data_IF_044086941765
#
_entry.id   IF_044086941765
#
_cell.length_a   1.000
_cell.length_b   1.000
_cell.length_c   1.000
_cell.angle_alpha   90.00
_cell.angle_beta   90.00
_cell.angle_gamma   90.00
#
_symmetry.space_group_name_H-M   'P 1'
#
loop_
_entity.id
_entity.type
_entity.pdbx_description
1 polymer ?
#
# COMPACT_ATOMS: atom_id res chain seq x y z
N UNK A 1 -16.85 42.19 20.46
CA UNK A 1 -15.62 41.95 19.45
C UNK A 1 -14.92 40.11 20.33
N UNK A 2 -15.67 39.71 21.10
CA UNK A 2 -15.55 38.74 21.75
C UNK A 2 -15.63 36.96 21.16
N UNK A 3 -16.85 37.16 20.84
CA UNK A 3 -17.94 35.98 19.74
C UNK A 3 -17.52 35.35 18.91
N UNK A 4 -16.61 36.29 17.84
CA UNK A 4 -15.82 35.60 16.72
C UNK A 4 -14.64 34.84 16.72
N UNK A 5 -13.59 35.26 17.93
CA UNK A 5 -12.40 34.52 18.01
C UNK A 5 -12.70 33.02 18.83
N UNK A 6 -14.00 32.98 19.29
CA UNK A 6 -14.60 31.09 19.42
C UNK A 6 -14.46 30.24 18.07
N UNK A 7 -15.28 31.12 17.29
CA UNK A 7 -15.47 30.05 16.22
C UNK A 7 -14.24 29.91 15.06
N UNK A 8 -13.18 30.70 15.40
CA UNK A 8 -11.94 30.71 14.21
C UNK A 8 -10.92 29.30 15.70
N UNK A 9 -11.73 28.58 16.49
CA UNK A 9 -10.16 27.95 17.07
C UNK A 9 -11.24 26.48 17.08
N UNK A 10 -12.35 26.23 16.38
CA UNK A 10 -13.22 25.03 16.54
C UNK A 10 -12.69 24.42 15.07
N UNK A 11 -12.08 25.23 14.06
CA UNK A 11 -12.00 24.66 12.57
C UNK A 11 -10.70 23.60 12.74
N UNK A 12 -10.03 23.63 13.53
CA UNK A 12 -8.13 23.15 13.84
C UNK A 12 -8.39 21.68 14.24
N UNK A 13 -9.61 20.83 14.29
CA UNK A 13 -9.79 19.46 14.24
C UNK A 13 -9.57 18.73 13.31
N UNK A 14 -8.63 18.78 12.66
CA UNK A 14 -8.13 17.95 11.42
C UNK A 14 -8.39 16.82 12.13
N UNK A 15 -8.89 15.57 12.55
CA UNK A 15 -8.53 14.09 12.60
C UNK A 15 -8.00 13.37 11.60
N UNK A 16 -6.39 13.85 12.12
CA UNK A 16 -5.40 12.65 10.50
C UNK A 16 -5.77 11.24 11.07
N UNK A 17 -6.26 10.54 10.37
CA UNK A 17 -6.54 9.23 10.70
C UNK A 17 -4.92 8.78 10.86
N UNK A 18 -4.92 8.06 12.40
CA UNK A 18 -3.63 7.60 12.46
C UNK A 18 -2.82 6.33 11.59
N UNK A 19 -1.56 6.77 11.30
CA UNK A 19 -1.00 5.67 10.19
C UNK A 19 -0.30 4.60 11.29
N UNK A 20 -0.82 3.80 11.38
CA UNK A 20 0.08 2.17 12.33
C UNK A 20 1.50 2.17 11.33
N UNK A 21 1.17 1.48 10.04
CA UNK A 21 2.55 1.63 9.55
C UNK A 21 2.73 1.93 7.97
N UNK A 22 3.58 2.53 8.12
CA UNK A 22 3.85 3.10 6.37
C UNK A 22 5.69 2.95 5.98
N UNK A 23 5.57 2.17 4.85
CA UNK A 23 6.89 1.71 4.32
C UNK A 23 6.90 1.67 2.82
N UNK A 24 8.21 2.44 2.43
CA UNK A 24 8.12 1.87 0.62
C UNK A 24 9.60 1.98 0.46
N UNK A 25 9.56 0.43 -0.36
CA UNK A 25 10.53 -0.05 -0.79
C UNK A 25 10.77 0.85 -2.09
N UNK A 26 12.26 0.84 -3.02
CA UNK A 26 12.89 1.20 -3.73
C UNK A 26 13.03 -0.02 -4.52
N UNK A 27 12.39 -0.20 -5.99
CA UNK A 27 12.49 -0.99 -7.01
C UNK A 27 13.66 -0.59 -8.14
N UNK A 28 14.54 -1.55 -8.63
CA UNK A 28 15.46 -1.52 -9.37
C UNK A 28 14.85 -0.73 -10.51
N UNK A 29 15.83 0.55 -11.39
CA UNK A 29 15.57 1.39 -12.50
C UNK A 29 15.10 0.58 -13.64
N UNK A 30 16.34 -0.69 -13.93
CA UNK A 30 15.73 -2.02 -15.30
C UNK A 30 14.54 -2.67 -14.71
N UNK A 31 13.91 -2.54 -13.73
CA UNK A 31 12.65 -2.83 -13.35
C UNK A 31 12.32 -4.16 -12.22
N UNK A 32 11.12 -4.02 -12.01
CA UNK A 32 10.81 -5.44 -10.78
C UNK A 32 10.99 -6.89 -10.80
N UNK A 33 12.58 -7.80 -10.84
CA UNK A 33 12.23 -8.84 -10.84
C UNK A 33 11.63 -9.60 -10.19
N UNK A 34 10.79 -10.54 -10.85
CA UNK A 34 10.06 -11.76 -9.86
C UNK A 34 11.04 -12.42 -8.98
N UNK A 35 12.54 -12.45 -8.61
CA UNK A 35 12.86 -13.33 -8.06
C UNK A 35 13.60 -12.23 -6.72
N UNK A 36 13.09 -10.53 -6.85
CA UNK A 36 13.01 -9.48 -5.94
C UNK A 36 11.96 -8.96 -5.28
N UNK A 37 11.04 -9.92 -4.45
CA UNK A 37 10.34 -9.55 -3.59
C UNK A 37 10.72 -7.97 -3.11
N UNK A 38 9.49 -6.97 -3.02
CA UNK A 38 9.35 -6.11 -2.08
C UNK A 38 9.42 -6.63 -0.47
N UNK A 39 9.96 -6.78 0.29
CA UNK A 39 9.59 -7.18 1.56
C UNK A 39 9.51 -6.18 2.78
N UNK A 40 8.70 -6.49 3.16
CA UNK A 40 8.38 -5.44 4.61
C UNK A 40 8.14 -6.24 6.16
N UNK A 41 8.44 -6.01 6.78
CA UNK A 41 8.21 -6.41 8.77
C UNK A 41 7.33 -5.23 9.18
N UNK A 42 6.33 -5.96 10.19
CA UNK A 42 5.59 -5.36 10.91
C UNK A 42 5.42 -6.00 12.52
N UNK A 43 5.26 -5.12 13.21
CA UNK A 43 5.44 -5.59 14.53
C UNK A 43 3.42 -5.35 15.16
N UNK A 44 2.85 -6.07 15.09
CA UNK A 44 1.87 -6.67 15.89
C UNK A 44 2.02 -6.31 17.22
N UNK A 45 1.33 -5.43 18.19
CA UNK A 45 1.23 -5.58 19.14
C UNK A 45 0.14 -6.08 20.33
N UNK A 46 -1.24 -5.48 19.28
CA UNK A 46 -2.74 -5.97 20.26
C UNK A 46 -3.12 -6.79 18.81
N UNK A 47 -3.54 -7.96 18.94
CA UNK A 47 -4.39 -8.64 18.20
C UNK A 47 -6.15 -7.96 17.97
N UNK A 48 -6.22 -7.65 19.11
CA UNK A 48 -7.76 -7.08 18.94
C UNK A 48 -8.44 -6.10 17.79
N UNK A 49 -6.92 -5.15 17.76
CA UNK A 49 -6.96 -4.08 16.94
C UNK A 49 -6.96 -4.34 15.47
N UNK A 50 -8.01 -3.30 14.90
CA UNK A 50 -8.73 -3.19 13.15
C UNK A 50 -7.61 -2.36 12.20
N UNK A 51 -7.53 -3.27 11.18
CA UNK A 51 -6.44 -2.62 10.56
C UNK A 51 -6.99 -2.17 9.07
N UNK A 52 -7.05 -1.36 7.79
CA UNK A 52 -6.94 -0.99 6.83
C UNK A 52 -6.09 -1.08 6.32
N UNK A 53 -5.86 -2.17 5.38
CA UNK A 53 -4.33 -2.51 4.60
C UNK A 53 -4.78 -1.74 3.24
N UNK A 54 -3.35 -1.04 3.07
CA UNK A 54 -3.42 -0.26 1.43
C UNK A 54 -2.16 -0.58 0.88
N UNK A 55 -2.13 -0.66 -0.65
CA UNK A 55 -0.50 -0.82 -1.20
C UNK A 55 -0.44 0.65 -1.95
N UNK A 56 0.67 0.94 -2.09
CA UNK A 56 1.12 2.10 -2.33
C UNK A 56 2.19 2.02 -3.69
N UNK A 57 1.55 2.16 -5.17
CA UNK A 57 2.39 1.90 -6.06
C UNK A 57 2.73 2.85 -6.49
N UNK A 58 4.20 3.25 -6.98
CA UNK A 58 4.19 4.42 -7.69
C UNK A 58 4.87 3.85 -8.66
N UNK A 59 5.08 4.29 -10.15
CA UNK A 59 5.21 3.88 -11.13
C UNK A 59 5.41 5.46 -12.24
N UNK A 60 6.35 4.66 -13.43
CA UNK A 60 6.45 5.82 -15.07
C UNK A 60 5.51 5.53 -15.38
N UNK A 61 4.86 6.64 -15.83
CA UNK A 61 4.00 6.48 -16.93
C UNK A 61 4.18 5.85 -18.55
N UNK A 62 5.72 5.48 -18.78
CA UNK A 62 6.47 4.72 -19.86
C UNK A 62 5.77 2.93 -19.33
N UNK A 63 5.05 2.87 -17.81
CA UNK A 63 5.13 1.77 -17.68
C UNK A 63 3.91 1.36 -18.96
N UNK A 64 4.15 -0.11 -19.56
CA UNK A 64 3.22 -0.56 -20.71
C UNK A 64 2.08 -0.95 -20.33
N UNK A 65 1.75 -1.50 -19.54
CA UNK A 65 0.47 -2.36 -18.83
C UNK A 65 -0.54 -0.88 -18.15
N UNK A 66 -1.81 -1.12 -18.48
CA UNK A 66 -2.66 -0.60 -17.24
C UNK A 66 -3.24 -1.21 -15.42
N UNK A 67 -2.94 -2.23 -15.71
CA UNK A 67 -2.71 -3.25 -14.67
C UNK A 67 -1.42 -3.47 -13.98
N UNK A 68 -0.96 -4.01 -12.97
CA UNK A 68 0.16 -4.63 -12.39
C UNK A 68 -0.63 -5.98 -11.40
N UNK A 69 -0.29 -7.37 -11.70
CA UNK A 69 -0.79 -8.09 -10.85
C UNK A 69 0.51 -8.62 -10.03
N UNK A 70 0.11 -9.15 -8.62
CA UNK A 70 1.14 -9.09 -7.79
C UNK A 70 0.65 -10.34 -6.77
N UNK A 71 1.68 -11.13 -6.32
CA UNK A 71 1.32 -12.16 -5.20
C UNK A 71 1.73 -11.56 -3.65
N UNK A 72 1.06 -11.61 -2.61
CA UNK A 72 1.25 -11.03 -1.58
C UNK A 72 1.18 -11.80 -0.59
N UNK A 73 2.45 -12.35 -0.05
CA UNK A 73 2.74 -13.62 0.70
C UNK A 73 2.90 -12.95 2.40
N UNK A 74 1.57 -13.61 3.28
CA UNK A 74 1.55 -12.53 4.84
C UNK A 74 2.29 -14.07 5.50
N UNK A 75 3.45 -14.09 6.33
CA UNK A 75 4.28 -14.87 7.20
C UNK A 75 3.78 -13.99 8.16
N UNK A 76 2.88 -15.15 9.69
CA UNK A 76 2.68 -15.01 10.70
C UNK A 76 3.99 -15.29 11.62
N UNK A 77 4.15 -14.98 13.14
CA UNK A 77 5.20 -14.94 13.77
C UNK A 77 5.29 -16.81 14.03
N UNK A 78 4.65 -17.63 14.09
CA UNK A 78 4.56 -18.76 13.94
C UNK A 78 4.88 -19.59 12.72
N UNK A 79 5.81 -18.78 11.78
CA UNK A 79 5.86 -19.00 10.32
C UNK A 79 4.50 -19.71 9.67
N UNK A 80 3.59 -19.92 9.58
CA UNK A 80 2.50 -19.78 8.62
C UNK A 80 2.09 -18.72 7.70
N UNK A 81 2.00 -19.12 6.45
CA UNK A 81 2.52 -18.34 5.60
C UNK A 81 0.62 -18.26 4.90
N UNK A 82 0.21 -17.29 4.32
CA UNK A 82 -1.20 -17.33 3.58
C UNK A 82 -0.56 -16.59 2.12
N UNK A 83 -1.19 -16.69 1.02
CA UNK A 83 -0.88 -16.30 -0.02
C UNK A 83 -2.15 -15.43 -1.31
N UNK A 84 -2.00 -14.22 -1.33
CA UNK A 84 -3.01 -13.74 -1.81
C UNK A 84 -2.64 -13.24 -3.65
N UNK A 85 -3.56 -13.27 -4.65
CA UNK A 85 -3.41 -12.55 -5.71
C UNK A 85 -4.07 -11.69 -5.93
N UNK A 86 -3.44 -10.40 -5.99
CA UNK A 86 -4.36 -9.03 -6.47
C UNK A 86 -3.57 -8.53 -7.43
N UNK A 87 -4.67 -7.53 -8.14
CA UNK A 87 -4.78 -7.35 -9.62
C UNK A 87 -4.69 -5.23 -8.99
N UNK A 88 -3.77 -4.91 -9.50
CA UNK A 88 -3.87 -3.04 -9.44
C UNK A 88 -4.25 -2.71 -10.76
N UNK A 89 -5.30 -2.04 -10.57
CA UNK A 89 -5.42 -1.04 -11.90
C UNK A 89 -4.77 0.27 -11.78
N UNK A 90 -3.80 0.14 -12.65
CA UNK A 90 -3.02 2.16 -12.75
C UNK A 90 -3.84 2.68 -13.71
N UNK A 91 -4.46 2.57 -14.78
CA UNK A 91 -4.93 3.76 -15.86
C UNK A 91 -6.70 2.94 -15.70
N UNK A 92 -7.24 4.20 -16.53
CA UNK A 92 -8.70 3.25 -17.02
C UNK A 92 -8.20 2.95 -18.44
N UNK A 93 -9.56 2.79 -18.62
CA UNK A 93 -9.39 1.99 -20.46
C UNK A 93 -9.49 2.82 -21.76
N UNK A 94 -9.07 4.18 -21.18
CA UNK A 94 -8.91 5.06 -22.48
C UNK A 94 -7.22 5.70 -22.22
N UNK A 95 -6.33 4.61 -20.92
CA UNK A 95 -4.96 4.71 -20.26
C UNK A 95 -4.63 5.93 -19.70
N UNK A 96 -5.83 6.40 -19.23
CA UNK A 96 -5.57 7.77 -18.63
C UNK A 96 -5.10 7.27 -16.95
N UNK A 97 -4.06 7.47 -16.26
CA UNK A 97 -3.38 6.55 -15.38
C UNK A 97 -4.35 7.17 -14.05
N UNK A 98 -3.93 6.67 -12.78
CA UNK A 98 -4.79 6.78 -12.04
C UNK A 98 -3.73 7.62 -10.85
N UNK A 99 -4.43 7.59 -10.02
CA UNK A 99 -3.01 8.32 -8.93
C UNK A 99 -2.90 10.35 -9.29
N UNK A 100 -1.69 10.30 -8.58
CA UNK A 100 -1.33 11.49 -8.22
C UNK A 100 0.40 11.64 -8.56
N UNK A 101 0.76 12.88 -8.98
CA UNK A 101 1.93 12.99 -9.07
C UNK A 101 2.52 13.92 -10.29
N UNK A 102 3.46 14.57 -9.98
CA UNK A 102 4.46 15.36 -11.26
C UNK A 102 4.84 14.57 -12.25
N UNK A 103 4.93 15.23 -13.41
CA UNK A 103 5.67 15.07 -14.72
C UNK A 103 5.43 13.31 -14.80
N UNK A 104 6.21 12.16 -15.47
CA UNK A 104 6.14 10.98 -15.89
C UNK A 104 5.97 9.95 -14.62
N UNK A 105 6.00 10.85 -13.35
CA UNK A 105 5.69 9.72 -11.71
C UNK A 105 4.27 10.08 -11.51
N UNK A 106 3.62 8.52 -11.30
CA UNK A 106 2.36 8.67 -10.87
C UNK A 106 2.60 7.46 -9.43
N UNK A 107 1.63 8.13 -7.99
CA UNK A 107 1.34 6.71 -7.34
C UNK A 107 -0.22 6.98 -7.14
N UNK A 108 -0.38 5.82 -7.01
CA UNK A 108 -1.71 4.96 -6.90
C UNK A 108 -1.27 4.61 -5.49
N UNK A 109 -2.84 4.70 -4.58
CA UNK A 109 -3.28 4.12 -2.88
C UNK A 109 -4.22 3.19 -3.50
N UNK A 110 -3.93 1.98 -3.07
CA UNK A 110 -5.26 1.19 -3.66
C UNK A 110 -5.51 0.28 -2.12
N UNK A 111 -6.77 -0.06 -2.25
CA UNK A 111 -7.04 -0.76 -0.90
C UNK A 111 -7.16 -2.25 -0.98
N UNK A 112 -6.39 -2.72 0.10
CA UNK A 112 -6.16 -4.37 -0.26
C UNK A 112 -6.85 -5.00 1.05
N UNK A 113 -7.08 -4.82 2.17
CA UNK A 113 -7.85 -5.68 2.85
C UNK A 113 -8.56 -4.48 4.06
N UNK A 114 -10.10 -4.18 3.92
CA UNK A 114 -10.87 -3.50 4.71
C UNK A 114 -10.46 -4.05 6.12
N UNK A 115 -10.81 -3.71 7.23
CA UNK A 115 -11.13 -3.81 8.58
C UNK A 115 -10.77 -5.49 8.95
N UNK A 116 -9.62 -5.42 8.42
CA UNK A 116 -8.84 -6.47 8.78
C UNK A 116 -8.12 -6.83 10.51
N UNK A 117 -8.33 -7.94 11.57
CA UNK A 117 -7.39 -8.45 12.57
C UNK A 117 -5.99 -9.25 12.09
N UNK A 118 -5.39 -9.54 12.99
CA UNK A 118 -4.15 -10.16 13.03
C UNK A 118 -4.30 -11.03 14.11
N UNK A 119 -3.95 -12.35 13.44
CA UNK A 119 -5.00 -13.68 14.70
C UNK A 119 -3.43 -13.54 16.45
N UNK A 120 -2.61 -13.34 15.99
CA UNK A 120 -1.35 -13.38 16.74
C UNK A 120 -0.82 -11.75 16.71
N UNK A 121 -0.25 -11.62 17.77
CA UNK A 121 0.94 -10.17 18.26
C UNK A 121 2.31 -11.24 17.80
N UNK A 122 3.01 -10.16 17.15
CA UNK A 122 4.73 -10.56 16.94
C UNK A 122 4.69 -10.28 15.76
N UNK A 123 6.03 -10.46 14.54
CA UNK A 123 6.55 -10.30 13.79
C UNK A 123 6.06 -10.28 12.30
N UNK A 124 5.34 -9.84 11.60
CA UNK A 124 4.42 -10.43 10.42
C UNK A 124 5.67 -9.92 9.19
N UNK A 125 6.08 -10.99 8.23
CA UNK A 125 6.81 -10.71 7.35
C UNK A 125 5.63 -10.28 5.98
N UNK A 126 5.82 -9.72 5.50
CA UNK A 126 5.22 -9.37 4.13
C UNK A 126 6.09 -9.63 3.15
N UNK A 127 5.65 -10.08 2.14
CA UNK A 127 6.20 -10.20 0.87
C UNK A 127 5.31 -10.22 -0.49
N UNK A 128 5.95 -8.92 -1.15
CA UNK A 128 5.37 -8.35 -2.10
C UNK A 128 5.72 -8.85 -3.61
N UNK A 129 5.51 -10.18 -4.70
CA UNK A 129 6.15 -9.83 -5.66
C UNK A 129 5.38 -9.93 -6.96
N UNK A 130 5.94 -9.51 -7.92
CA UNK A 130 5.27 -9.25 -9.55
C UNK A 130 4.68 -10.63 -10.03
N UNK A 131 3.74 -10.40 -10.19
CA UNK A 131 3.06 -12.01 -11.00
C UNK A 131 2.53 -11.70 -12.44
N UNK A 132 3.45 -9.96 -13.20
CA UNK A 132 2.89 -10.25 -14.42
C UNK A 132 3.60 -11.53 -15.65
N UNK A 133 2.98 -11.64 -16.59
CA UNK A 133 3.84 -12.43 -17.35
C UNK A 133 5.33 -12.52 -17.29
N UNK A 134 5.79 -11.18 -17.98
CA UNK A 134 7.07 -10.52 -18.36
C UNK A 134 8.26 -10.48 -16.66
N UNK A 135 9.36 -11.18 -17.03
CA UNK A 135 9.83 -10.12 -16.10
C UNK A 135 11.23 -9.77 -16.33
N UNK A 136 11.44 -8.47 -15.96
CA UNK A 136 12.72 -7.33 -16.64
C UNK A 136 13.87 -8.62 -16.63
#
# INVERSE_FOLDING_TARGET
MSRLLFISLLLMIACKGSTFYRENQQISQEGWSKTEPATFRIHITDRNQVYSTFLILRHHTLYKYSNLWMFIHISAPDGKTVTDTVECFLSDYKGKWYGSGLGDMKTVKIGYRPQVTFPDTGVYEIKIEQAMRENP
#
